data_IF_170815386616
#
_entry.id   IF_170815386616
#
_cell.length_a   1.000
_cell.length_b   1.000
_cell.length_c   1.000
_cell.angle_alpha   90.00
_cell.angle_beta   90.00
_cell.angle_gamma   90.00
#
_symmetry.space_group_name_H-M   'P 1'
#
loop_
_entity.id
_entity.type
_entity.pdbx_description
1 polymer ?
#
# COMPACT_ATOMS: atom_id res chain seq x y z
N UNK A 1 10.35 8.87 -16.73
CA UNK A 1 10.40 7.65 -16.13
C UNK A 1 9.30 7.75 -14.90
N UNK A 2 7.96 7.36 -15.23
CA UNK A 2 7.31 7.49 -13.56
C UNK A 2 7.98 6.40 -12.67
N UNK A 3 8.62 6.81 -11.53
CA UNK A 3 9.36 6.09 -10.54
C UNK A 3 8.91 5.13 -9.84
N UNK A 4 7.03 4.68 -9.84
CA UNK A 4 6.68 3.35 -9.04
C UNK A 4 7.35 2.41 -10.11
N UNK A 5 7.13 1.76 -9.04
CA UNK A 5 7.47 -0.21 -9.29
C UNK A 5 6.71 -0.61 -10.48
N UNK A 6 7.53 -0.96 -11.54
CA UNK A 6 6.94 -1.52 -12.87
C UNK A 6 6.04 -2.57 -12.84
N UNK A 7 5.73 -3.00 -11.61
CA UNK A 7 4.94 -4.00 -11.60
C UNK A 7 2.74 -3.30 -11.19
N UNK A 8 3.43 -1.97 -10.91
CA UNK A 8 2.21 -1.41 -10.81
C UNK A 8 1.19 -0.86 -11.81
N UNK A 9 0.21 -1.50 -11.85
CA UNK A 9 -1.02 -1.48 -13.05
C UNK A 9 -1.70 -0.55 -12.83
N UNK A 10 -2.13 0.06 -13.53
CA UNK A 10 -3.14 1.59 -13.33
C UNK A 10 -4.39 0.88 -14.11
N UNK A 11 -5.64 1.58 -13.15
CA UNK A 11 -6.84 1.49 -14.05
C UNK A 11 -6.93 1.37 -15.54
N UNK A 12 -6.74 2.87 -15.65
CA UNK A 12 -6.69 3.82 -17.08
C UNK A 12 -7.99 3.64 -17.72
N UNK A 13 -9.49 3.41 -17.11
CA UNK A 13 -10.84 3.46 -17.08
C UNK A 13 -11.26 4.89 -17.68
N UNK A 14 -12.42 5.15 -18.13
CA UNK A 14 -12.98 6.67 -18.09
C UNK A 14 -12.97 7.48 -16.74
N UNK A 15 -12.26 8.27 -16.37
CA UNK A 15 -12.81 8.81 -14.76
C UNK A 15 -13.93 9.70 -15.14
N UNK A 16 -14.44 9.36 -13.44
CA UNK A 16 -15.79 9.77 -13.44
C UNK A 16 -15.37 10.95 -12.80
N UNK A 17 -16.71 11.67 -11.85
CA UNK A 17 -16.81 12.99 -11.57
C UNK A 17 -15.97 12.49 -9.86
N UNK A 18 -16.05 11.54 -9.37
CA UNK A 18 -15.33 11.55 -8.31
C UNK A 18 -13.70 12.07 -8.11
N UNK A 19 -13.81 12.52 -6.67
CA UNK A 19 -12.07 13.11 -6.67
C UNK A 19 -11.55 11.99 -6.11
N UNK A 20 -10.20 12.02 -6.51
CA UNK A 20 -9.06 10.73 -6.14
C UNK A 20 -8.59 11.67 -4.64
N UNK A 21 -8.32 10.75 -3.58
CA UNK A 21 -8.17 11.16 -2.61
C UNK A 21 -6.69 9.93 -2.33
N UNK A 22 -5.17 11.01 -1.20
CA UNK A 22 -4.55 10.43 -0.97
C UNK A 22 -4.44 10.11 0.43
N UNK A 23 -3.90 8.94 0.93
CA UNK A 23 -3.32 8.32 2.34
C UNK A 23 -2.38 9.48 3.14
N UNK A 24 -2.05 9.68 4.45
CA UNK A 24 -0.83 10.71 4.89
C UNK A 24 0.51 10.07 4.70
N UNK A 25 0.92 8.92 4.01
CA UNK A 25 1.99 8.50 3.69
C UNK A 25 2.36 8.78 2.64
N UNK A 26 1.28 9.45 1.27
CA UNK A 26 1.50 9.68 -0.31
C UNK A 26 0.84 10.82 -0.25
N UNK A 27 0.48 11.89 1.00
CA UNK A 27 0.37 13.13 0.87
C UNK A 27 0.77 14.46 0.44
N UNK A 28 0.58 14.71 -0.84
CA UNK A 28 1.22 15.76 -2.21
C UNK A 28 2.25 14.97 -3.02
N UNK A 29 2.00 14.35 -3.15
CA UNK A 29 2.11 13.05 -4.33
C UNK A 29 1.69 13.67 -5.43
N UNK A 30 2.45 13.72 -6.75
CA UNK A 30 1.77 13.31 -7.80
C UNK A 30 2.05 11.95 -8.29
N UNK A 31 0.26 11.47 -8.44
CA UNK A 31 -0.01 10.20 -8.86
C UNK A 31 1.00 9.84 -10.21
N UNK A 32 1.30 10.03 -10.82
CA UNK A 32 1.96 9.51 -11.80
C UNK A 32 3.77 9.48 -11.85
N UNK A 33 3.89 10.43 -11.27
CA UNK A 33 5.32 10.65 -11.16
C UNK A 33 6.28 10.79 -10.37
N UNK A 34 5.25 10.42 -8.48
CA UNK A 34 5.68 10.88 -6.99
C UNK A 34 6.40 11.71 -6.44
N UNK A 35 6.40 12.60 -8.23
CA UNK A 35 6.97 14.10 -7.40
C UNK A 35 6.31 15.07 -6.43
N UNK A 36 6.53 15.33 -5.37
CA UNK A 36 5.90 16.70 -4.51
C UNK A 36 5.63 18.07 -4.98
N UNK A 37 5.90 18.19 -5.96
CA UNK A 37 6.31 19.14 -6.91
C UNK A 37 5.27 19.82 -7.79
N UNK A 38 4.94 21.63 -7.61
CA UNK A 38 3.72 22.21 -8.00
C UNK A 38 2.43 21.33 -9.01
N UNK A 39 1.47 21.22 -7.91
CA UNK A 39 0.30 20.47 -8.18
C UNK A 39 -0.50 21.29 -9.08
N UNK A 40 -1.26 20.69 -10.20
CA UNK A 40 -1.76 21.54 -11.29
C UNK A 40 -2.82 21.18 -11.17
N UNK A 41 -2.93 20.20 -11.78
CA UNK A 41 -4.94 19.55 -11.98
C UNK A 41 -5.38 18.69 -11.04
N UNK A 42 -6.56 18.66 -10.81
CA UNK A 42 -7.36 17.59 -9.48
C UNK A 42 -7.22 16.56 -10.21
N UNK A 43 -7.16 15.22 -9.51
CA UNK A 43 -6.97 13.96 -10.17
C UNK A 43 -8.65 13.17 -10.00
N UNK A 44 -8.70 12.86 -10.89
CA UNK A 44 -10.47 12.22 -11.07
C UNK A 44 -10.50 10.44 -11.26
N UNK A 45 -11.63 9.98 -10.31
CA UNK A 45 -11.38 8.69 -10.70
C UNK A 45 -12.63 7.88 -11.03
N UNK A 46 -12.62 6.62 -11.82
CA UNK A 46 -13.64 6.03 -12.38
C UNK A 46 -14.86 5.66 -11.23
N UNK A 47 -15.95 5.47 -11.66
CA UNK A 47 -16.90 4.98 -10.64
C UNK A 47 -17.14 3.80 -10.09
N UNK A 48 -16.50 2.93 -10.91
CA UNK A 48 -15.86 1.68 -10.30
C UNK A 48 -15.07 1.96 -9.07
N UNK A 49 -13.79 2.49 -9.26
CA UNK A 49 -12.82 2.85 -8.12
C UNK A 49 -13.37 3.31 -7.17
N UNK A 50 -14.45 4.06 -7.06
CA UNK A 50 -14.71 4.92 -6.45
C UNK A 50 -16.21 4.46 -5.93
N UNK A 51 -16.43 2.92 -5.52
CA UNK A 51 -17.90 2.05 -5.39
C UNK A 51 -17.62 1.46 -4.29
N UNK A 52 -18.40 1.63 -3.07
CA UNK A 52 -18.88 1.49 -1.92
C UNK A 52 -17.54 1.39 -0.75
N UNK A 53 -16.79 0.28 -1.00
CA UNK A 53 -15.69 0.20 0.14
C UNK A 53 -14.87 0.93 -0.22
N UNK A 54 -14.44 1.02 -1.30
CA UNK A 54 -13.48 1.50 -1.92
C UNK A 54 -13.38 2.95 -2.01
N UNK A 55 -14.59 3.20 -1.99
CA UNK A 55 -14.93 5.08 -1.86
C UNK A 55 -13.77 6.13 -0.78
N UNK A 56 -13.02 7.19 -0.91
CA UNK A 56 -12.21 7.87 -0.34
C UNK A 56 -11.20 7.03 -0.40
N UNK A 57 -10.90 6.26 -0.81
CA UNK A 57 -9.40 5.34 -0.71
C UNK A 57 -8.16 5.96 -1.55
N UNK A 58 -7.02 5.95 -0.92
CA UNK A 58 -5.91 6.30 -1.77
C UNK A 58 -5.71 5.86 -2.81
N UNK A 59 -5.97 6.86 -4.06
CA UNK A 59 -5.41 6.47 -5.41
C UNK A 59 -4.22 5.26 -5.70
N UNK A 60 -2.99 5.62 -5.06
CA UNK A 60 -1.44 5.00 -4.57
C UNK A 60 -1.56 3.75 -3.94
N UNK A 61 -2.33 3.99 -2.89
CA UNK A 61 -1.65 3.23 -1.32
C UNK A 61 -3.26 2.06 -1.00
N UNK A 62 -4.17 2.41 -1.33
CA UNK A 62 -5.60 1.85 -1.12
C UNK A 62 -5.71 2.18 0.54
N UNK A 63 -4.84 2.69 1.11
CA UNK A 63 -5.53 3.21 2.70
C UNK A 63 -6.72 4.50 2.49
N UNK A 64 -6.78 4.77 3.64
CA UNK A 64 -7.37 5.55 4.10
C UNK A 64 -7.42 7.03 3.23
N UNK A 65 -8.21 7.99 2.70
CA UNK A 65 -7.56 8.99 2.01
C UNK A 65 -8.15 10.28 3.04
N UNK A 66 -7.19 11.14 3.05
CA UNK A 66 -7.71 12.45 3.69
C UNK A 66 -7.29 13.52 2.67
N UNK A 67 -6.37 13.76 2.16
CA UNK A 67 -6.44 14.83 1.02
C UNK A 67 -6.75 14.81 -0.46
N UNK A 68 -6.82 15.54 -1.16
CA UNK A 68 -7.05 15.33 -2.44
C UNK A 68 -6.21 15.27 -3.20
N UNK A 69 -6.06 14.55 -4.13
CA UNK A 69 -4.94 13.83 -5.16
C UNK A 69 -4.81 14.92 -6.49
N UNK A 70 -3.27 15.33 -6.71
CA UNK A 70 -3.22 16.37 -7.80
C UNK A 70 -2.40 16.02 -9.08
N UNK A 71 -2.28 15.76 -10.20
CA UNK A 71 -1.13 15.83 -11.12
C UNK A 71 -0.30 17.04 -11.15
N UNK A 72 0.85 16.63 -10.78
CA UNK A 72 2.05 17.65 -11.09
C UNK A 72 2.01 18.56 -12.67
N UNK A 73 2.38 19.76 -12.81
CA UNK A 73 2.61 20.57 -13.95
C UNK A 73 3.09 19.50 -15.21
N UNK A 74 3.88 19.42 -14.54
CA UNK A 74 4.99 18.27 -15.73
C UNK A 74 4.10 17.23 -16.20
N UNK A 75 3.18 16.40 -15.12
CA UNK A 75 2.54 15.11 -16.37
C UNK A 75 1.05 15.96 -16.97
N UNK A 76 1.05 17.15 -16.48
CA UNK A 76 -0.28 17.88 -17.32
C UNK A 76 0.03 18.51 -18.92
N UNK A 77 1.51 18.95 -18.44
CA UNK A 77 1.90 19.33 -20.07
C UNK A 77 2.08 18.17 -21.26
N UNK A 78 2.77 16.76 -20.61
CA UNK A 78 2.59 15.73 -20.93
C UNK A 78 2.06 14.87 -21.39
N UNK A 79 0.49 15.69 -21.29
CA UNK A 79 -1.25 15.12 -21.29
C UNK A 79 -1.00 13.52 -20.55
N UNK A 80 -0.44 13.22 -19.53
CA UNK A 80 -0.75 12.03 -18.52
C UNK A 80 -1.74 12.16 -18.14
N UNK A 81 -2.56 13.08 -17.61
CA UNK A 81 -3.72 13.82 -17.26
C UNK A 81 -5.01 13.24 -17.70
N UNK A 82 -4.97 12.47 -19.09
CA UNK A 82 -6.23 12.02 -19.58
C UNK A 82 -5.70 10.91 -20.02
N UNK A 83 -4.77 10.23 -19.92
CA UNK A 83 -4.92 8.61 -20.05
C UNK A 83 -6.02 7.82 -19.17
N UNK A 84 -6.44 8.39 -18.19
CA UNK A 84 -8.08 7.95 -17.33
C UNK A 84 -8.02 7.87 -15.82
N UNK A 85 -7.76 6.95 -15.35
CA UNK A 85 -8.61 6.59 -13.99
C UNK A 85 -6.68 6.29 -13.36
N UNK A 86 -6.49 7.23 -12.67
CA UNK A 86 -5.11 6.88 -11.95
C UNK A 86 -4.80 5.51 -10.90
N UNK A 87 -6.02 5.20 -10.60
CA UNK A 87 -6.07 4.18 -9.33
C UNK A 87 -5.37 3.32 -9.72
N UNK A 88 -4.46 3.00 -8.75
CA UNK A 88 -3.58 1.53 -8.84
C UNK A 88 -4.59 0.25 -8.74
N UNK A 89 -4.43 -0.49 -9.23
CA UNK A 89 -5.61 -1.88 -9.17
C UNK A 89 -4.91 -2.96 -8.33
N UNK A 90 -3.66 -3.29 -8.33
CA UNK A 90 -3.03 -4.14 -8.03
C UNK A 90 -1.96 -3.92 -7.16
N UNK A 91 -1.59 -4.75 -5.95
CA UNK A 91 -1.02 -4.67 -4.59
C UNK A 91 0.35 -4.99 -4.96
N UNK A 92 0.99 -4.54 -5.38
CA UNK A 92 2.84 -4.81 -5.97
C UNK A 92 3.29 -5.71 -5.27
N UNK A 93 4.35 -6.60 -5.70
CA UNK A 93 5.31 -7.18 -5.49
C UNK A 93 6.24 -7.11 -3.95
N UNK A 94 6.12 -5.95 -3.82
CA UNK A 94 7.42 -5.05 -2.74
C UNK A 94 6.49 -4.98 -1.60
N UNK A 95 5.41 -4.99 -1.62
CA UNK A 95 4.21 -5.33 -0.57
C UNK A 95 3.63 -6.67 -0.22
N UNK A 96 3.64 -7.63 -1.06
CA UNK A 96 3.66 -8.78 -0.65
C UNK A 96 4.73 -9.49 -0.21
N UNK A 97 6.02 -9.39 -0.61
CA UNK A 97 7.35 -9.96 -0.17
C UNK A 97 7.54 -9.73 1.46
N UNK A 98 7.61 -7.85 2.00
CA UNK A 98 7.73 -7.93 3.48
C UNK A 98 6.43 -7.93 3.83
N UNK A 99 5.13 -8.35 3.64
CA UNK A 99 4.49 -9.43 4.16
C UNK A 99 4.79 -11.01 4.87
N UNK A 100 5.31 -11.57 3.64
CA UNK A 100 5.97 -13.01 3.39
C UNK A 100 7.56 -12.91 4.64
N UNK A 101 8.13 -11.87 4.60
CA UNK A 101 9.65 -12.07 5.31
C UNK A 101 8.70 -11.54 6.99
N UNK A 102 8.08 -11.42 7.33
CA UNK A 102 7.45 -10.54 8.28
C UNK A 102 6.79 -12.59 8.65
N UNK A 103 5.92 -12.82 8.11
CA UNK A 103 4.98 -13.77 8.57
C UNK A 103 6.19 -15.22 8.34
N UNK A 104 7.06 -15.66 7.52
CA UNK A 104 8.03 -16.46 8.09
C UNK A 104 8.85 -16.17 9.51
N UNK A 105 9.57 -15.11 9.78
CA UNK A 105 10.29 -15.02 10.80
C UNK A 105 9.23 -15.20 11.99
N UNK A 106 8.01 -14.86 11.92
CA UNK A 106 7.23 -14.95 13.34
C UNK A 106 6.84 -16.77 13.32
N UNK A 107 6.69 -17.31 12.16
CA UNK A 107 6.73 -18.90 12.20
C UNK A 107 7.75 -19.27 13.21
N UNK A 108 8.90 -19.46 12.35
CA UNK A 108 10.22 -19.28 12.93
C UNK A 108 10.64 -19.32 14.67
N UNK A 109 10.01 -17.91 15.10
CA UNK A 109 10.46 -18.01 16.38
C UNK A 109 9.90 -18.34 17.17
N UNK A 110 8.06 -18.60 16.56
CA UNK A 110 7.13 -19.25 17.75
C UNK A 110 7.30 -20.76 17.62
N UNK A 111 7.93 -21.51 16.85
CA UNK A 111 8.68 -22.78 16.48
C UNK A 111 9.68 -22.79 17.55
N UNK A 112 10.98 -22.19 18.00
CA UNK A 112 12.04 -21.83 18.49
C UNK A 112 11.42 -21.42 20.02
N UNK A 113 10.58 -20.73 20.45
CA UNK A 113 10.19 -20.32 21.47
C UNK A 113 9.35 -21.96 22.58
N UNK A 114 8.25 -22.18 22.01
CA UNK A 114 7.60 -23.55 21.92
C UNK A 114 8.85 -24.48 22.52
N UNK A 115 10.08 -25.03 21.84
CA UNK A 115 10.54 -25.53 22.05
C UNK A 115 11.34 -25.44 23.14
N UNK A 116 12.29 -23.76 23.55
CA UNK A 116 12.67 -23.23 24.43
C UNK A 116 12.04 -23.26 25.83
N UNK A 117 10.16 -23.26 25.45
CA UNK A 117 9.96 -23.42 26.99
C UNK A 117 9.53 -24.70 27.56
N UNK A 118 9.30 -25.87 26.41
CA UNK A 118 9.05 -26.84 26.16
C UNK A 118 10.63 -27.77 27.42
N UNK A 119 12.08 -26.86 27.11
CA UNK A 119 12.93 -27.15 28.07
C UNK A 119 12.93 -26.84 29.45
N UNK A 120 12.73 -25.42 29.09
CA UNK A 120 12.41 -24.72 30.93
C UNK A 120 11.73 -25.76 31.85
N UNK A 121 10.85 -26.69 31.20
CA UNK A 121 9.40 -27.29 31.81
C UNK A 121 10.02 -28.90 32.55
N UNK A 122 10.64 -29.37 31.60
CA UNK A 122 11.47 -30.54 31.67
C UNK A 122 12.47 -30.02 32.72
N UNK A 123 13.42 -29.16 33.40
CA UNK A 123 14.08 -28.49 33.87
C UNK A 123 13.43 -28.27 35.43
N UNK A 124 12.17 -28.25 35.25
CA UNK A 124 11.18 -27.97 37.52
C UNK A 124 11.09 -29.38 37.43
N UNK A 125 10.91 -30.61 36.23
CA UNK A 125 10.32 -31.60 36.74
C UNK A 125 11.33 -32.12 37.28
N UNK A 126 12.39 -32.17 36.86
CA UNK A 126 13.81 -32.55 37.62
C UNK A 126 14.01 -32.59 39.03
N UNK A 127 13.78 -31.08 39.88
CA UNK A 127 14.22 -31.19 40.63
C UNK A 127 13.03 -31.21 42.09
N UNK A 128 11.67 -31.51 41.53
CA UNK A 128 10.53 -32.15 42.26
C UNK A 128 10.83 -33.80 42.54
N UNK A 129 11.50 -34.22 41.87
CA UNK A 129 12.18 -35.72 42.58
C UNK A 129 13.07 -35.79 43.53
N UNK A 130 13.85 -34.71 43.92
CA UNK A 130 14.59 -35.27 44.89
C UNK A 130 14.30 -34.52 45.86
N UNK A 131 13.46 -34.21 46.48
CA UNK A 131 12.64 -33.80 47.89
C UNK A 131 12.01 -34.98 48.49
#
# INVERSE_FOLDING_TARGET
MAKHHPDLIMCRKQPGIAIGRLCEKCDGKCVICDSYVRPCTLVRVCDECNYGSFQGRCVICGGVGISDAYYCKECTQQEKDRDGCPKIVNLGSAKTDLFYELVSKTILVTELKLLLNAMDLNCIGAMSSLL
#
